data_IF_779701992980
#
_entry.id   IF_779701992980
#
_cell.length_a   1.000
_cell.length_b   1.000
_cell.length_c   1.000
_cell.angle_alpha   90.00
_cell.angle_beta   90.00
_cell.angle_gamma   90.00
#
_symmetry.space_group_name_H-M   'P 1'
#
loop_
_entity.id
_entity.type
_entity.pdbx_description
1 polymer ?
#
# COMPACT_ATOMS: atom_id res chain seq x y z
N UNK A 1 120.28 68.66 -22.10
CA UNK A 1 119.06 69.77 -21.01
C UNK A 1 118.20 70.05 -22.19
N UNK A 2 117.00 69.89 -22.18
CA UNK A 2 115.69 70.87 -23.26
C UNK A 2 114.75 70.62 -21.73
N UNK A 3 114.69 71.96 -20.89
CA UNK A 3 114.10 72.27 -19.90
C UNK A 3 112.70 72.68 -20.81
N UNK A 4 111.38 72.26 -21.27
CA UNK A 4 110.10 71.97 -21.60
C UNK A 4 109.61 73.34 -20.51
N UNK A 5 109.54 74.51 -21.35
CA UNK A 5 108.48 76.09 -21.19
C UNK A 5 106.94 75.42 -20.91
N UNK A 6 106.54 75.13 -19.82
CA UNK A 6 105.29 75.62 -19.50
C UNK A 6 104.77 76.69 -19.30
N UNK A 7 103.53 77.13 -20.12
CA UNK A 7 103.31 78.26 -19.54
C UNK A 7 102.88 78.79 -18.45
N UNK A 8 103.17 79.93 -18.44
CA UNK A 8 102.91 80.18 -16.93
C UNK A 8 101.33 80.34 -16.92
N UNK A 9 100.54 79.59 -16.09
CA UNK A 9 99.21 79.52 -16.01
C UNK A 9 98.37 81.28 -15.75
N UNK A 10 97.17 80.83 -16.22
CA UNK A 10 96.39 82.36 -16.31
C UNK A 10 96.19 82.78 -14.71
N UNK A 11 96.41 84.11 -14.36
CA UNK A 11 96.28 84.48 -13.24
C UNK A 11 95.19 85.21 -13.55
N UNK A 12 94.01 85.14 -12.51
CA UNK A 12 92.45 85.66 -11.81
C UNK A 12 92.86 86.98 -11.12
N UNK A 13 91.62 87.82 -11.10
CA UNK A 13 91.88 88.88 -10.40
C UNK A 13 91.37 88.37 -9.05
N UNK A 14 91.53 88.60 -7.90
CA UNK A 14 90.54 88.29 -6.62
C UNK A 14 89.55 88.16 -6.38
N UNK A 15 88.81 89.36 -7.43
CA UNK A 15 86.71 89.33 -7.66
C UNK A 15 86.90 88.49 -7.78
N UNK A 16 87.24 88.01 -9.07
CA UNK A 16 86.84 86.80 -9.87
C UNK A 16 86.99 85.63 -9.03
N UNK A 17 87.69 85.13 -8.76
CA UNK A 17 87.87 84.11 -7.55
C UNK A 17 87.30 84.07 -6.51
N UNK A 18 86.43 85.21 -5.57
CA UNK A 18 85.56 85.54 -5.17
C UNK A 18 83.98 85.21 -5.45
N UNK A 19 83.93 85.85 -6.74
CA UNK A 19 82.93 84.95 -7.76
C UNK A 19 82.55 83.71 -7.85
N UNK A 20 83.90 83.51 -8.18
CA UNK A 20 84.00 81.60 -8.94
C UNK A 20 83.96 80.77 -7.65
N UNK A 21 83.97 81.72 -6.34
CA UNK A 21 84.12 80.53 -4.91
C UNK A 21 83.01 80.47 -4.53
N UNK A 22 81.84 81.72 -4.67
CA UNK A 22 80.31 82.07 -4.24
C UNK A 22 79.43 81.37 -5.47
N UNK A 23 79.81 81.09 -6.49
CA UNK A 23 79.27 80.46 -7.63
C UNK A 23 79.11 78.64 -7.28
N UNK A 24 80.35 78.58 -7.01
CA UNK A 24 81.04 77.18 -6.07
C UNK A 24 79.91 76.52 -4.98
N UNK A 25 79.93 77.75 -4.27
CA UNK A 25 79.45 77.36 -2.89
C UNK A 25 77.49 77.56 -3.43
N UNK A 26 76.80 78.35 -3.80
CA UNK A 26 75.64 78.29 -4.44
C UNK A 26 75.19 77.29 -5.20
N UNK A 27 76.21 76.63 -6.18
CA UNK A 27 75.66 75.57 -6.84
C UNK A 27 75.89 74.34 -5.72
N UNK A 28 77.11 73.84 -5.48
CA UNK A 28 76.41 73.13 -4.48
C UNK A 28 75.63 73.25 -3.08
N UNK A 29 74.95 74.24 -2.63
CA UNK A 29 73.85 74.40 -1.86
C UNK A 29 72.62 73.56 -2.92
N UNK A 30 72.61 74.32 -3.66
CA UNK A 30 71.51 73.73 -4.62
C UNK A 30 71.31 72.78 -4.86
N UNK A 31 72.86 71.82 -5.57
CA UNK A 31 72.73 70.58 -5.69
C UNK A 31 72.53 69.84 -4.37
N UNK A 32 72.81 70.42 -3.34
CA UNK A 32 72.62 69.70 -1.88
C UNK A 32 71.03 69.41 -1.71
N UNK A 33 70.58 70.60 -1.86
CA UNK A 33 69.22 70.85 -1.23
C UNK A 33 68.02 70.24 -2.32
N UNK A 34 68.34 70.20 -3.45
CA UNK A 34 67.51 69.37 -5.01
C UNK A 34 68.26 67.63 -4.30
N UNK A 35 69.01 67.22 -3.72
CA UNK A 35 69.67 65.97 -3.50
C UNK A 35 68.72 65.65 -2.40
N UNK A 36 68.45 66.60 -1.02
CA UNK A 36 67.66 66.76 -0.22
C UNK A 36 66.26 66.20 -0.52
N UNK A 37 66.06 67.04 -1.22
CA UNK A 37 64.27 67.03 -1.79
C UNK A 37 64.14 65.57 -2.29
N UNK A 38 65.00 65.16 -3.27
CA UNK A 38 64.99 64.09 -4.52
C UNK A 38 64.97 62.44 -3.07
N UNK A 39 65.49 63.08 -2.29
CA UNK A 39 65.81 61.37 -0.94
C UNK A 39 64.59 61.71 -0.16
N UNK A 40 64.04 62.92 -0.02
CA UNK A 40 62.81 63.00 1.22
C UNK A 40 61.67 62.56 0.09
N UNK A 41 61.30 63.13 -1.29
CA UNK A 41 60.18 62.28 -1.83
C UNK A 41 60.60 60.72 -2.05
N UNK A 42 61.98 60.46 -2.65
CA UNK A 42 61.82 58.95 -2.68
C UNK A 42 61.58 58.01 -1.46
N UNK A 43 61.77 58.67 -0.19
CA UNK A 43 61.30 57.64 1.30
C UNK A 43 60.14 58.03 1.84
N UNK A 44 59.16 59.02 1.18
CA UNK A 44 58.02 58.97 0.88
C UNK A 44 57.37 58.24 0.38
N UNK A 45 57.79 58.15 -0.99
CA UNK A 45 57.03 57.56 -2.21
C UNK A 45 57.01 55.67 -1.93
N UNK A 46 58.63 55.28 -1.32
CA UNK A 46 58.77 54.34 -0.42
C UNK A 46 58.28 53.44 0.36
N UNK A 47 57.24 55.08 1.27
CA UNK A 47 56.80 54.17 2.42
C UNK A 47 55.20 54.44 2.07
N UNK A 48 55.03 55.10 1.22
CA UNK A 48 53.28 55.36 0.86
C UNK A 48 53.25 54.18 -0.33
N UNK A 49 54.25 53.72 -1.02
CA UNK A 49 54.12 52.05 -1.80
C UNK A 49 53.85 50.93 -0.82
N UNK A 50 54.78 50.69 0.42
CA UNK A 50 55.22 49.81 0.85
C UNK A 50 53.21 50.04 1.63
N UNK A 51 52.99 51.16 1.82
CA UNK A 51 51.75 51.03 2.84
C UNK A 51 50.58 50.42 2.12
N UNK A 52 50.79 50.70 0.55
CA UNK A 52 49.54 50.15 -0.71
C UNK A 52 49.84 49.00 -0.87
N UNK A 53 50.90 48.61 -1.01
CA UNK A 53 51.25 47.12 -1.27
C UNK A 53 50.44 46.02 -0.17
N UNK A 54 50.86 46.57 0.98
CA UNK A 54 50.40 45.97 2.02
C UNK A 54 48.71 45.74 2.30
N UNK A 55 48.42 46.84 2.39
CA UNK A 55 47.04 47.28 1.94
C UNK A 55 46.10 46.84 1.01
N UNK A 56 46.52 46.51 0.00
CA UNK A 56 45.90 45.97 -1.46
C UNK A 56 46.12 44.39 -1.43
N UNK A 57 47.68 43.84 -0.67
CA UNK A 57 47.52 42.23 -0.08
C UNK A 57 46.43 41.84 0.53
N UNK A 58 46.28 42.66 1.89
CA UNK A 58 45.74 42.40 2.55
C UNK A 58 44.35 42.53 2.30
N UNK A 59 43.29 43.39 1.49
CA UNK A 59 41.86 43.72 1.39
C UNK A 59 41.48 42.47 -0.29
N UNK A 60 43.05 42.24 -0.76
CA UNK A 60 42.57 41.06 -1.55
C UNK A 60 42.71 39.70 -0.57
N UNK A 61 43.68 39.29 0.17
CA UNK A 61 43.20 38.52 1.16
C UNK A 61 41.79 38.21 1.42
N UNK A 62 41.17 39.25 2.18
CA UNK A 62 40.19 39.33 2.73
C UNK A 62 38.89 38.57 1.72
N UNK A 63 38.68 39.74 0.57
CA UNK A 63 37.99 38.76 -0.22
C UNK A 63 38.21 37.74 -0.88
N UNK A 64 39.47 36.70 -0.84
CA UNK A 64 39.77 35.68 -1.14
C UNK A 64 38.81 34.70 -0.42
N UNK A 65 39.16 34.95 1.40
CA UNK A 65 38.27 34.62 2.27
C UNK A 65 36.92 34.44 2.21
N UNK A 66 36.54 35.66 2.08
CA UNK A 66 34.97 35.51 1.35
C UNK A 66 34.55 34.92 0.54
N UNK A 67 35.26 34.92 -0.42
CA UNK A 67 34.61 33.97 -1.64
C UNK A 67 35.25 32.65 -1.00
N UNK A 68 36.10 32.11 -0.56
CA UNK A 68 35.80 30.64 0.38
C UNK A 68 34.84 30.12 0.99
N UNK A 69 34.60 31.08 1.68
CA UNK A 69 33.35 31.19 2.76
C UNK A 69 31.93 30.87 2.03
N UNK A 70 31.75 31.93 0.73
CA UNK A 70 30.33 31.53 -0.33
C UNK A 70 30.60 30.23 -0.92
N UNK A 71 31.49 29.94 -1.34
CA UNK A 71 31.74 28.59 -2.03
C UNK A 71 31.33 27.60 -1.39
N UNK A 72 31.73 27.45 0.19
CA UNK A 72 31.73 26.35 1.05
C UNK A 72 30.17 25.94 1.76
N UNK A 73 29.69 27.14 1.65
CA UNK A 73 28.69 27.47 1.63
C UNK A 73 27.37 26.54 0.61
N UNK A 74 27.80 27.27 -0.57
CA UNK A 74 27.11 26.39 -1.69
C UNK A 74 27.10 25.10 -1.81
N UNK A 75 28.36 24.92 -1.59
CA UNK A 75 29.05 23.10 -1.56
C UNK A 75 28.16 22.58 -0.32
N UNK A 76 28.01 22.57 1.11
CA UNK A 76 27.28 21.83 2.07
C UNK A 76 25.60 21.96 1.50
N UNK A 77 25.10 23.04 0.58
CA UNK A 77 24.02 22.66 0.46
C UNK A 77 23.27 21.84 -0.69
N UNK A 78 24.43 22.04 -1.54
CA UNK A 78 24.61 21.00 -2.89
C UNK A 78 24.90 19.34 -2.37
N UNK A 79 25.47 19.56 -1.14
CA UNK A 79 26.32 18.40 -0.49
C UNK A 79 24.59 17.61 -0.10
N UNK A 80 24.01 18.67 0.99
CA UNK A 80 23.01 18.04 1.56
C UNK A 80 21.58 17.59 0.86
N UNK A 81 21.15 18.07 -0.83
CA UNK A 81 20.50 18.16 -1.62
C UNK A 81 20.37 16.97 -1.94
N UNK A 82 22.12 16.31 -2.41
CA UNK A 82 22.28 15.30 -2.93
C UNK A 82 22.10 13.80 -2.15
N UNK A 83 22.00 13.94 -0.82
CA UNK A 83 22.12 13.25 0.59
C UNK A 83 20.07 13.01 0.77
N UNK A 84 20.08 13.76 0.64
CA UNK A 84 18.62 14.19 0.76
C UNK A 84 17.37 13.63 -0.31
N UNK A 85 18.01 13.85 -1.50
CA UNK A 85 17.31 13.11 -2.83
C UNK A 85 17.76 11.53 -2.80
N UNK A 86 19.08 10.83 -2.63
CA UNK A 86 19.08 9.62 -2.30
C UNK A 86 18.70 8.85 -1.35
N UNK A 87 18.09 9.63 -0.23
CA UNK A 87 17.33 9.25 1.11
C UNK A 87 16.11 8.81 0.09
N UNK A 88 15.61 9.51 -0.24
CA UNK A 88 14.23 9.42 -1.04
C UNK A 88 13.97 8.64 -1.87
N UNK A 89 14.67 8.18 -2.55
CA UNK A 89 14.82 7.00 -3.55
C UNK A 89 14.69 6.03 -2.90
N UNK A 90 15.65 5.99 -2.08
CA UNK A 90 15.47 4.57 -1.14
C UNK A 90 14.36 3.91 -0.47
N UNK A 91 13.38 5.69 -0.33
CA UNK A 91 12.18 5.19 0.88
C UNK A 91 11.00 5.33 -0.21
N UNK A 92 10.89 5.34 -1.69
CA UNK A 92 9.90 5.51 -2.63
C UNK A 92 9.99 3.89 -2.98
N UNK A 93 11.48 3.35 -2.98
CA UNK A 93 11.59 2.36 -3.43
C UNK A 93 11.04 1.22 -2.58
N UNK A 94 10.94 1.70 -0.70
CA UNK A 94 10.78 0.44 -0.07
C UNK A 94 9.36 0.58 0.19
N UNK A 95 8.47 1.87 -0.42
CA UNK A 95 7.01 1.83 -0.23
C UNK A 95 6.38 1.03 -1.39
N UNK A 96 7.02 1.43 -2.61
CA UNK A 96 6.89 0.35 -3.55
C UNK A 96 6.80 -0.92 -3.53
N UNK A 97 7.86 -1.58 -3.07
CA UNK A 97 8.02 -3.20 -2.82
C UNK A 97 6.70 -3.61 -1.46
N UNK A 98 6.78 -2.47 -0.76
CA UNK A 98 6.15 -3.16 0.04
C UNK A 98 3.76 -2.72 -0.15
N UNK A 99 4.26 -2.36 -1.01
CA UNK A 99 2.34 -2.00 -1.77
C UNK A 99 2.47 -3.57 -2.59
N UNK A 100 3.76 -3.47 -3.77
CA UNK A 100 3.77 -4.80 -4.62
C UNK A 100 3.43 -6.13 -3.21
N UNK A 101 3.85 -6.15 -2.00
CA UNK A 101 3.86 -6.92 -1.51
C UNK A 101 2.08 -7.27 -0.65
N UNK A 102 1.64 -6.15 -0.52
CA UNK A 102 0.10 -5.74 -0.31
C UNK A 102 -0.91 -5.98 -1.27
N UNK A 103 -0.38 -5.89 -1.94
CA UNK A 103 -1.28 -6.39 -3.88
C UNK A 103 -0.84 -7.98 -3.97
N UNK A 104 -0.03 -8.93 -3.50
CA UNK A 104 0.50 -9.85 -3.26
C UNK A 104 -0.11 -10.94 -2.60
N UNK A 105 -0.78 -9.97 -1.27
CA UNK A 105 -1.36 -11.01 -0.35
C UNK A 105 -2.76 -10.78 -0.43
N UNK A 106 -3.20 -9.99 -1.35
CA UNK A 106 -4.58 -9.87 -1.66
C UNK A 106 -4.87 -11.14 -2.82
N UNK A 107 -4.14 -11.97 -3.20
CA UNK A 107 -4.61 -13.50 -4.32
C UNK A 107 -5.19 -14.04 -3.45
N UNK A 108 -4.53 -14.14 -2.10
CA UNK A 108 -5.48 -15.88 -1.52
C UNK A 108 -6.55 -15.11 -1.22
N UNK A 109 -6.90 -14.08 -0.24
CA UNK A 109 -8.20 -13.99 -0.04
C UNK A 109 -9.43 -14.16 -1.06
N UNK A 110 -8.89 -13.37 -2.33
CA UNK A 110 -9.80 -13.88 -3.66
C UNK A 110 -9.96 -15.38 -3.96
N UNK A 111 -9.18 -16.22 -4.15
CA UNK A 111 -9.22 -17.35 -4.43
C UNK A 111 -10.07 -18.02 -3.26
N UNK A 112 -9.57 -17.85 -2.17
CA UNK A 112 -10.71 -18.25 -0.74
C UNK A 112 -12.36 -18.21 -1.43
N UNK A 113 -12.37 -16.58 -1.41
CA UNK A 113 -13.94 -16.28 -1.93
C UNK A 113 -14.53 -16.86 -3.03
N UNK A 114 -13.80 -17.03 -4.01
CA UNK A 114 -14.15 -17.29 -5.29
C UNK A 114 -14.05 -19.17 -4.65
N UNK A 115 -13.72 -19.97 -3.87
CA UNK A 115 -13.66 -21.09 -3.90
C UNK A 115 -15.55 -21.09 -3.09
N UNK A 116 -15.66 -20.60 -1.98
CA UNK A 116 -16.81 -20.03 -1.21
C UNK A 116 -17.67 -20.18 -2.30
N UNK A 117 -17.83 -19.54 -2.90
CA UNK A 117 -18.95 -19.42 -4.52
C UNK A 117 -18.95 -20.75 -5.74
N UNK A 118 -17.99 -20.99 -5.45
CA UNK A 118 -17.81 -22.30 -6.29
C UNK A 118 -18.35 -23.24 -5.49
N UNK A 119 -18.08 -23.29 -3.96
CA UNK A 119 -19.09 -24.49 -3.33
C UNK A 119 -20.34 -24.17 -3.04
N UNK A 120 -21.05 -22.83 -2.93
CA UNK A 120 -22.28 -22.50 -3.26
C UNK A 120 -23.08 -23.35 -4.36
N UNK A 121 -22.44 -22.77 -5.59
CA UNK A 121 -22.82 -23.65 -6.91
C UNK A 121 -22.86 -24.87 -7.11
N UNK A 122 -22.54 -25.69 -6.12
CA UNK A 122 -22.13 -27.00 -5.84
C UNK A 122 -23.51 -27.53 -5.40
N UNK A 123 -24.47 -26.99 -4.81
CA UNK A 123 -26.01 -26.64 -4.21
C UNK A 123 -26.69 -27.51 -5.31
N UNK A 124 -27.46 -28.33 -4.39
CA UNK A 124 -28.64 -29.20 -5.62
C UNK A 124 -30.63 -28.76 -5.24
N UNK A 125 -31.01 -28.82 -5.75
CA UNK A 125 -32.60 -28.45 -5.98
C UNK A 125 -32.74 -27.30 -5.24
N UNK A 126 -33.27 -27.31 -3.75
CA UNK A 126 -34.28 -26.47 -3.43
C UNK A 126 -33.24 -25.40 -2.31
N UNK A 127 -31.80 -25.92 -2.39
CA UNK A 127 -30.35 -25.23 -1.49
C UNK A 127 -29.45 -24.26 -2.47
N UNK A 128 -30.13 -24.22 -3.35
CA UNK A 128 -29.32 -23.32 -4.82
C UNK A 128 -30.01 -22.10 -4.67
N UNK A 129 -29.85 -21.41 -3.51
CA UNK A 129 -30.37 -20.17 -3.59
C UNK A 129 -29.78 -18.86 -3.13
N UNK A 130 -30.23 -17.60 -3.70
CA UNK A 130 -29.56 -16.59 -3.40
C UNK A 130 -29.89 -15.77 -2.24
N UNK A 131 -29.14 -15.79 -1.61
CA UNK A 131 -28.77 -15.40 -0.35
C UNK A 131 -28.50 -14.16 0.17
N UNK A 132 -28.28 -13.67 1.08
CA UNK A 132 -27.88 -12.02 1.65
C UNK A 132 -26.03 -12.81 1.61
N UNK A 133 -25.82 -13.70 2.36
CA UNK A 133 -24.67 -14.14 2.19
C UNK A 133 -23.86 -14.49 0.94
N UNK A 134 -24.43 -15.07 -0.48
CA UNK A 134 -23.56 -15.06 -1.19
C UNK A 134 -23.29 -13.77 -2.44
N UNK A 135 -24.30 -12.47 -1.74
CA UNK A 135 -24.34 -11.21 -1.53
C UNK A 135 -22.91 -10.85 -1.68
N UNK A 136 -23.56 -11.01 0.23
CA UNK A 136 -21.11 -10.73 0.70
C UNK A 136 -20.30 -11.35 -0.15
N UNK A 137 -20.07 -12.50 -0.69
CA UNK A 137 -18.88 -13.35 -1.15
C UNK A 137 -19.08 -12.48 -2.56
N UNK A 138 -19.85 -12.03 -3.25
CA UNK A 138 -19.49 -11.29 -4.10
C UNK A 138 -19.28 -10.27 -4.20
N UNK A 139 -19.03 -9.38 -3.21
CA UNK A 139 -19.32 -8.13 -3.11
C UNK A 139 -17.36 -7.57 -2.53
N UNK A 140 -17.30 -9.10 -1.66
CA UNK A 140 -16.00 -9.43 -1.49
C UNK A 140 -15.51 -9.54 -2.41
N UNK A 141 -15.62 -10.36 -3.20
CA UNK A 141 -15.02 -10.56 -4.53
C UNK A 141 -14.37 -9.38 -5.51
N UNK A 142 -15.41 -8.63 -5.70
CA UNK A 142 -15.23 -7.04 -6.53
C UNK A 142 -14.57 -5.94 -5.88
N UNK A 143 -14.68 -6.15 -4.20
CA UNK A 143 -14.18 -5.24 -3.28
C UNK A 143 -12.05 -5.44 -3.97
N UNK A 144 -12.00 -6.83 -3.51
CA UNK A 144 -10.80 -7.35 -3.59
C UNK A 144 -10.02 -6.76 -5.29
N UNK A 145 -10.89 -7.05 -6.37
CA UNK A 145 -10.76 -6.93 -7.56
C UNK A 145 -10.40 -5.68 -8.05
N UNK A 146 -11.26 -4.86 -7.37
CA UNK A 146 -11.20 -2.91 -7.30
C UNK A 146 -9.78 -2.56 -6.23
N UNK A 147 -9.80 -3.00 -5.43
CA UNK A 147 -8.56 -2.80 -4.66
C UNK A 147 -7.09 -3.12 -5.03
N UNK A 148 -7.32 -4.34 -5.98
CA UNK A 148 -5.66 -4.91 -6.62
C UNK A 148 -5.76 -4.08 -7.48
N UNK A 149 -6.55 -3.40 -8.36
CA UNK A 149 -6.50 -2.30 -9.50
C UNK A 149 -6.04 -1.25 -9.31
N UNK A 150 -6.84 -1.12 -8.07
CA UNK A 150 -6.25 0.76 -7.20
C UNK A 150 -4.68 0.37 -6.90
N UNK A 151 -4.04 -0.51 -5.95
CA UNK A 151 -2.73 -1.25 -5.84
C UNK A 151 -2.16 -0.94 -7.46
N UNK A 152 -2.31 -1.71 -8.13
CA UNK A 152 -1.59 -2.23 -9.42
C UNK A 152 -1.66 -0.81 -9.84
N UNK A 153 -2.28 0.01 -9.98
CA UNK A 153 -2.06 1.60 -10.79
C UNK A 153 -1.20 2.46 -9.86
N UNK A 154 -1.30 2.12 -8.74
CA UNK A 154 -0.58 3.17 -7.84
C UNK A 154 0.83 2.37 -7.78
N UNK A 155 1.34 1.29 -8.04
CA UNK A 155 2.64 0.56 -8.38
C UNK A 155 2.94 1.15 -9.36
N UNK A 156 2.08 1.07 -10.47
CA UNK A 156 2.43 1.46 -11.82
C UNK A 156 2.76 3.09 -12.21
N UNK A 157 2.04 4.08 -11.28
CA UNK A 157 2.70 4.97 -10.75
C UNK A 157 3.99 5.53 -10.60
N UNK A 158 4.29 4.81 -9.18
CA UNK A 158 5.08 4.41 -8.69
C UNK A 158 6.42 4.22 -9.23
N UNK A 159 6.00 3.23 -10.43
CA UNK A 159 7.29 2.11 -11.00
C UNK A 159 7.57 3.53 -12.08
N UNK A 160 6.62 4.27 -13.19
CA UNK A 160 7.04 5.35 -13.37
C UNK A 160 7.59 6.46 -13.54
N UNK A 161 7.09 7.12 -11.69
CA UNK A 161 7.53 7.84 -11.13
C UNK A 161 9.52 7.28 -10.68
N UNK A 162 9.54 6.37 -10.26
CA UNK A 162 10.83 5.68 -10.16
C UNK A 162 11.67 5.70 -10.99
N UNK A 163 10.79 5.36 -12.04
CA UNK A 163 11.71 5.27 -13.23
C UNK A 163 12.05 6.44 -13.64
N UNK A 164 11.13 7.93 -14.04
CA UNK A 164 11.37 9.15 -14.09
C UNK A 164 12.72 9.89 -13.18
N UNK A 165 12.66 9.40 -11.95
CA UNK A 165 13.27 9.82 -11.00
C UNK A 165 14.69 8.77 -10.70
N UNK A 166 14.86 7.91 -12.03
CA UNK A 166 16.31 7.22 -11.65
C UNK A 166 16.91 7.13 -13.04
N UNK A 167 16.17 7.21 -14.01
CA UNK A 167 16.45 7.06 -15.68
C UNK A 167 16.59 8.43 -16.53
N UNK A 168 16.12 9.50 -16.25
CA UNK A 168 15.81 10.64 -16.77
C UNK A 168 15.86 11.66 -16.33
N UNK A 169 14.95 12.13 -15.06
CA UNK A 169 15.15 13.18 -14.37
C UNK A 169 16.44 13.26 -13.27
N UNK A 170 16.37 12.54 -12.45
CA UNK A 170 17.27 12.53 -11.82
C UNK A 170 18.99 11.73 -12.44
N UNK A 171 19.37 11.15 -13.19
CA UNK A 171 20.49 11.30 -13.58
C UNK A 171 20.91 12.54 -14.07
N UNK A 172 20.00 13.60 -14.96
CA UNK A 172 20.82 15.03 -15.25
C UNK A 172 20.60 15.43 -13.71
N UNK A 173 19.73 16.00 -13.13
CA UNK A 173 19.66 16.65 -11.64
C UNK A 173 20.62 16.21 -11.04
N UNK A 174 20.85 15.04 -10.40
CA UNK A 174 22.18 14.42 -10.19
C UNK A 174 23.22 14.65 -10.72
N UNK A 175 23.22 14.47 -11.50
CA UNK A 175 24.57 14.80 -12.44
C UNK A 175 25.12 16.49 -12.48
N UNK A 176 24.17 17.23 -12.82
CA UNK A 176 24.29 18.62 -12.69
C UNK A 176 24.27 19.01 -11.04
N UNK A 177 23.77 18.21 -10.08
CA UNK A 177 24.18 18.85 -8.87
C UNK A 177 25.65 17.82 -8.29
N UNK A 178 25.74 17.11 -8.69
CA UNK A 178 27.36 16.07 -8.76
C UNK A 178 28.43 17.03 -9.24
N UNK A 179 28.38 17.76 -10.68
CA UNK A 179 29.02 18.40 -11.30
C UNK A 179 29.02 19.71 -10.66
N UNK A 180 28.51 20.57 -10.48
CA UNK A 180 28.16 21.44 -9.40
C UNK A 180 29.00 21.68 -8.48
N UNK A 181 28.97 20.42 -7.64
CA UNK A 181 29.38 20.00 -6.38
C UNK A 181 30.54 20.03 -6.64
N UNK A 182 31.12 18.66 -7.63
CA UNK A 182 33.07 18.84 -8.30
C UNK A 182 33.36 20.15 -8.50
N UNK A 183 32.67 20.78 -9.39
CA UNK A 183 33.12 22.33 -9.81
C UNK A 183 33.59 23.18 -8.40
N UNK A 184 32.74 23.32 -7.23
CA UNK A 184 32.52 24.12 -6.70
C UNK A 184 33.70 23.24 -5.34
N UNK A 185 33.99 21.93 -5.19
CA UNK A 185 35.48 21.67 -4.64
C UNK A 185 36.49 21.63 -4.87
N UNK A 186 36.18 21.56 -6.52
CA UNK A 186 37.93 21.77 -7.65
C UNK A 186 38.05 23.80 -7.11
N UNK A 187 37.06 24.37 -7.53
CA UNK A 187 37.35 25.86 -7.34
C UNK A 187 37.43 26.05 -5.50
N UNK A 188 36.89 25.39 -4.45
CA UNK A 188 37.53 26.20 -3.42
C UNK A 188 39.29 25.14 -2.90
N UNK A 189 39.67 24.71 -3.49
CA UNK A 189 41.05 23.94 -3.55
C UNK A 189 41.60 24.60 -4.21
N UNK A 190 41.28 25.20 -5.37
CA UNK A 190 42.37 26.83 -6.09
C UNK A 190 42.22 27.78 -5.43
N UNK A 191 41.09 28.02 -4.32
CA UNK A 191 41.19 29.69 -3.88
C UNK A 191 42.05 29.26 -2.49
N UNK A 192 41.40 27.90 -2.11
CA UNK A 192 42.31 28.02 -0.98
C UNK A 192 44.15 27.78 -0.75
N UNK A 193 44.48 27.44 -2.19
CA UNK A 193 45.67 26.88 -2.21
C UNK A 193 46.00 28.19 -2.79
N UNK A 194 46.14 29.53 -3.34
CA UNK A 194 45.77 31.20 -3.47
C UNK A 194 45.79 31.41 -1.90
N UNK A 195 45.20 31.27 -1.42
CA UNK A 195 45.25 31.74 0.31
C UNK A 195 46.25 31.60 0.84
N UNK A 196 46.92 30.39 0.29
CA UNK A 196 48.02 29.87 1.44
C UNK A 196 49.57 30.27 0.18
N UNK A 197 49.73 31.04 -0.44
CA UNK A 197 50.46 31.40 -1.34
C UNK A 197 51.11 32.57 -0.52
N UNK A 198 52.27 32.85 -0.54
CA UNK A 198 53.27 34.05 0.19
C UNK A 198 54.10 34.57 -0.76
N UNK A 199 54.78 35.69 -0.70
CA UNK A 199 55.59 36.53 -1.16
C UNK A 199 57.42 35.38 -1.36
N UNK A 200 57.35 34.51 -0.29
CA UNK A 200 58.37 33.61 -0.49
C UNK A 200 58.21 31.73 -0.94
N UNK A 201 56.75 31.99 -1.30
CA UNK A 201 56.56 30.85 -2.23
C UNK A 201 57.17 30.62 -3.11
N UNK A 202 57.44 29.05 -3.46
CA UNK A 202 58.95 28.55 -4.64
C UNK A 202 57.77 28.85 -6.00
N UNK A 203 56.54 28.96 -5.86
CA UNK A 203 56.07 28.40 -7.55
C UNK A 203 55.49 29.58 -7.82
N UNK A 204 55.84 31.31 -7.37
CA UNK A 204 55.84 32.64 -7.93
C UNK A 204 56.36 32.54 -8.65
N UNK A 205 55.43 33.53 -10.05
CA UNK A 205 56.21 33.24 -10.94
C UNK A 205 55.65 34.28 -11.95
N UNK A 206 56.04 35.74 -12.99
CA UNK A 206 55.40 36.26 -13.72
C UNK A 206 54.66 35.93 -14.68
N UNK A 207 53.26 36.51 -15.16
CA UNK A 207 52.58 35.55 -15.82
C UNK A 207 52.52 36.51 -17.61
N UNK A 208 52.58 35.62 -18.38
CA UNK A 208 52.58 36.39 -19.30
C UNK A 208 50.98 37.60 -19.81
N UNK A 209 50.23 37.07 -19.32
CA UNK A 209 48.79 37.69 -19.38
C UNK A 209 48.18 37.77 -18.12
N UNK A 210 48.46 38.45 -16.79
CA UNK A 210 47.92 38.08 -15.77
C UNK A 210 46.28 38.85 -15.63
N UNK A 211 46.01 39.63 -16.35
CA UNK A 211 44.23 40.32 -16.79
C UNK A 211 43.57 39.89 -17.33
N UNK A 212 43.77 38.53 -18.05
CA UNK A 212 42.98 37.67 -19.45
C UNK A 212 41.60 37.29 -18.65
N UNK A 213 40.69 37.64 -19.01
CA UNK A 213 39.44 36.65 -18.62
C UNK A 213 38.94 36.12 -19.89
N UNK A 214 38.94 34.48 -19.78
CA UNK A 214 38.62 33.84 -20.71
C UNK A 214 36.70 34.28 -21.15
N UNK A 215 36.54 34.25 -22.34
CA UNK A 215 35.20 34.52 -23.08
C UNK A 215 34.01 33.69 -22.27
N UNK A 216 34.43 32.67 -21.98
CA UNK A 216 33.43 31.78 -20.92
C UNK A 216 33.02 31.71 -19.89
N UNK A 217 33.99 32.83 -19.28
CA UNK A 217 34.07 33.01 -17.98
C UNK A 217 32.64 33.55 -17.63
N UNK A 218 31.65 33.14 -16.21
CA UNK A 218 30.50 33.38 -15.82
C UNK A 218 30.53 34.13 -15.25
N UNK A 219 29.47 35.26 -14.85
CA UNK A 219 29.41 36.22 -13.75
C UNK A 219 28.92 35.75 -12.79
N UNK A 220 28.89 36.04 -11.19
CA UNK A 220 29.09 35.94 -10.14
C UNK A 220 27.65 35.37 -9.89
N UNK A 221 26.40 36.41 -10.27
CA UNK A 221 25.46 36.78 -10.52
C UNK A 221 24.63 34.87 -11.41
N UNK A 222 25.11 34.65 -12.20
CA UNK A 222 24.94 33.50 -13.19
C UNK A 222 25.82 32.15 -12.49
N UNK A 223 26.71 32.48 -11.68
CA UNK A 223 27.23 31.17 -10.93
C UNK A 223 26.35 30.78 -9.72
N UNK A 224 25.94 32.25 -8.96
CA UNK A 224 24.67 31.67 -8.07
C UNK A 224 23.75 31.13 -8.31
N UNK A 225 22.60 31.46 -9.33
CA UNK A 225 21.59 31.16 -10.28
C UNK A 225 21.67 29.78 -10.58
N UNK A 226 23.00 29.09 -10.83
CA UNK A 226 23.03 28.31 -11.38
C UNK A 226 22.65 27.07 -10.18
N UNK A 227 23.16 27.04 -9.37
CA UNK A 227 23.59 26.16 -7.78
C UNK A 227 21.76 26.64 -7.09
N UNK A 228 21.24 27.73 -7.26
CA UNK A 228 20.17 27.81 -6.99
C UNK A 228 19.47 26.95 -7.16
N UNK A 229 19.26 26.99 -8.61
CA UNK A 229 18.09 26.38 -10.02
C UNK A 229 18.66 25.13 -9.68
N UNK A 230 19.72 24.46 -9.42
CA UNK A 230 19.71 22.59 -9.56
C UNK A 230 19.22 22.28 -8.04
N UNK A 231 19.51 23.14 -6.66
CA UNK A 231 18.94 23.14 -5.78
C UNK A 231 17.17 22.88 -5.70
N UNK A 232 16.37 23.84 -6.04
CA UNK A 232 15.32 24.12 -6.45
C UNK A 232 14.15 23.09 -7.18
N UNK A 233 15.15 22.80 -8.39
CA UNK A 233 14.51 21.60 -9.04
C UNK A 233 14.56 20.75 -8.21
N UNK A 234 15.62 19.88 -7.79
CA UNK A 234 15.48 18.81 -7.01
C UNK A 234 14.63 18.75 -5.69
N UNK A 235 14.53 20.10 -4.88
CA UNK A 235 13.53 20.01 -3.89
C UNK A 235 12.22 19.74 -4.66
N UNK A 236 11.56 20.24 -5.74
CA UNK A 236 10.37 20.29 -6.35
C UNK A 236 10.68 18.33 -7.09
N UNK A 237 11.26 17.84 -7.16
CA UNK A 237 11.16 16.14 -7.16
C UNK A 237 10.97 15.71 -5.78
N UNK A 238 11.88 16.06 -5.33
CA UNK A 238 11.41 15.35 -3.98
C UNK A 238 9.69 15.57 -3.42
N UNK A 239 9.86 16.67 -3.43
CA UNK A 239 8.16 17.00 -2.89
C UNK A 239 6.86 16.19 -3.56
N UNK A 240 7.54 15.81 -5.14
CA UNK A 240 6.19 15.38 -5.77
C UNK A 240 6.27 14.00 -5.13
N UNK A 241 7.46 13.22 -4.78
CA UNK A 241 7.80 12.14 -4.29
C UNK A 241 6.80 11.54 -3.42
N UNK A 242 7.28 12.34 -2.14
CA UNK A 242 6.57 12.63 -0.78
C UNK A 242 5.08 12.65 -1.30
N UNK A 243 4.70 13.26 -1.85
CA UNK A 243 2.98 12.78 -1.88
C UNK A 243 2.56 11.70 -2.71
N UNK A 244 3.48 11.20 -3.66
CA UNK A 244 3.06 9.89 -4.02
C UNK A 244 3.37 9.13 -2.72
N UNK A 245 4.22 8.80 -2.15
CA UNK A 245 4.64 7.80 -0.87
C UNK A 245 3.20 8.05 0.07
N UNK A 246 3.05 9.06 0.57
CA UNK A 246 2.16 9.40 1.53
C UNK A 246 0.68 8.39 0.82
N UNK A 247 0.06 8.89 -0.35
CA UNK A 247 -1.21 8.41 -0.65
C UNK A 247 -0.81 7.17 -0.99
N UNK A 248 0.21 6.75 -1.52
CA UNK A 248 0.20 5.25 -1.80
C UNK A 248 0.21 4.36 -0.19
N UNK A 249 0.67 4.84 1.07
CA UNK A 249 0.32 4.58 2.62
C UNK A 249 -0.66 4.88 3.13
N UNK A 250 -1.64 5.37 2.84
CA UNK A 250 -2.60 5.89 3.45
C UNK A 250 -3.38 4.83 2.26
N UNK A 251 -3.65 4.73 0.87
CA UNK A 251 -4.40 3.69 0.22
C UNK A 251 -3.96 2.36 0.63
N UNK A 252 -2.96 1.85 1.10
CA UNK A 252 -2.43 0.26 1.80
C UNK A 252 -3.54 0.18 2.62
N UNK A 253 -3.57 0.93 3.91
CA UNK A 253 -4.17 1.56 5.04
C UNK A 253 -5.74 1.04 4.64
N UNK A 254 -6.12 1.77 4.41
CA UNK A 254 -7.39 2.28 3.58
C UNK A 254 -7.73 0.64 2.75
N UNK A 255 -7.16 -0.39 1.80
CA UNK A 255 -7.52 -1.38 1.55
C UNK A 255 -7.41 -2.44 2.52
N UNK A 256 -6.09 -2.78 3.42
CA UNK A 256 -6.57 -3.72 4.80
C UNK A 256 -7.62 -3.20 5.73
N UNK A 257 -7.94 -2.02 6.31
CA UNK A 257 -9.12 -1.67 6.84
C UNK A 257 -10.40 -2.39 6.29
N UNK A 258 -10.32 -2.03 4.74
CA UNK A 258 -11.37 -2.16 3.93
C UNK A 258 -12.07 -4.01 3.99
N UNK A 259 -11.16 -4.33 3.93
CA UNK A 259 -10.54 -5.48 3.68
C UNK A 259 -11.42 -6.42 4.79
N UNK A 260 -10.51 -6.35 5.75
CA UNK A 260 -11.00 -6.73 7.30
C UNK A 260 -12.49 -6.18 7.92
N UNK A 261 -12.85 -5.38 7.35
CA UNK A 261 -14.48 -4.69 7.53
C UNK A 261 -15.41 -5.68 6.90
N UNK A 262 -14.80 -6.03 5.81
CA UNK A 262 -15.96 -6.69 4.84
C UNK A 262 -15.78 -8.34 4.93
N UNK A 263 -14.82 -9.24 5.34
CA UNK A 263 -14.39 -10.04 6.09
C UNK A 263 -15.42 -10.45 7.45
N UNK A 264 -15.05 -9.48 8.55
CA UNK A 264 -15.72 -9.97 9.69
C UNK A 264 -17.26 -9.82 8.85
N UNK A 265 -17.94 -9.07 7.95
CA UNK A 265 -19.21 -9.07 7.65
C UNK A 265 -19.77 -10.33 6.84
N UNK A 266 -18.71 -11.00 6.33
CA UNK A 266 -18.98 -12.17 5.54
C UNK A 266 -18.87 -13.63 6.49
N UNK A 267 -18.02 -13.41 7.64
CA UNK A 267 -17.97 -14.40 8.37
C UNK A 267 -18.96 -14.29 9.42
N UNK A 268 -19.59 -13.33 9.47
CA UNK A 268 -20.81 -13.12 9.86
C UNK A 268 -22.20 -13.65 9.67
N UNK A 269 -22.30 -13.82 8.14
CA UNK A 269 -23.66 -13.93 7.02
C UNK A 269 -23.01 -15.59 7.03
N UNK A 270 -21.78 -16.12 6.92
CA UNK A 270 -21.77 -17.27 7.22
C UNK A 270 -21.92 -18.00 8.08
N UNK A 271 -21.79 -17.74 9.37
CA UNK A 271 -21.59 -17.99 10.47
C UNK A 271 -23.45 -18.42 10.69
N UNK A 272 -24.10 -17.37 10.10
CA UNK A 272 -25.61 -16.82 10.31
C UNK A 272 -26.56 -18.03 9.14
N UNK A 273 -26.24 -18.13 8.02
CA UNK A 273 -26.56 -19.07 7.17
C UNK A 273 -26.48 -20.61 7.75
N UNK A 274 -24.76 -20.89 8.32
CA UNK A 274 -24.60 -22.38 8.61
C UNK A 274 -25.35 -22.85 9.93
N UNK A 275 -25.83 -21.99 10.37
CA UNK A 275 -26.89 -21.68 11.57
C UNK A 275 -28.39 -22.12 11.05
N UNK A 276 -28.73 -21.33 10.49
CA UNK A 276 -30.22 -21.36 9.90
C UNK A 276 -30.51 -22.70 8.97
N UNK A 277 -29.45 -23.53 8.27
CA UNK A 277 -29.08 -24.84 8.06
C UNK A 277 -29.23 -25.69 8.87
N UNK A 278 -28.15 -25.92 9.66
CA UNK A 278 -28.68 -26.48 11.22
C UNK A 278 -29.83 -26.53 11.83
N UNK A 279 -30.52 -25.15 12.09
CA UNK A 279 -31.70 -25.52 12.50
C UNK A 279 -32.98 -25.60 12.03
N UNK A 280 -33.25 -26.22 10.77
CA UNK A 280 -33.79 -26.17 9.58
C UNK A 280 -33.58 -28.38 9.54
N UNK A 281 -32.23 -28.49 9.09
CA UNK A 281 -31.78 -29.79 9.48
C UNK A 281 -32.72 -30.30 10.98
N UNK A 282 -32.52 -29.97 12.01
CA UNK A 282 -32.58 -29.89 13.26
C UNK A 282 -34.81 -30.17 13.14
N UNK A 283 -35.29 -29.27 12.90
CA UNK A 283 -36.49 -29.51 12.56
C UNK A 283 -36.88 -30.56 11.51
N UNK A 284 -36.57 -30.88 10.59
CA UNK A 284 -36.79 -31.94 9.31
C UNK A 284 -36.29 -33.17 10.58
N UNK A 285 -35.09 -33.27 11.20
CA UNK A 285 -35.19 -34.51 11.96
C UNK A 285 -36.40 -34.59 12.84
N UNK A 286 -36.61 -33.62 13.30
CA UNK A 286 -37.25 -33.47 14.41
C UNK A 286 -38.83 -34.41 14.60
N UNK A 287 -39.31 -34.03 12.63
CA UNK A 287 -40.54 -34.32 11.83
C UNK A 287 -40.37 -36.19 11.72
N UNK A 288 -39.32 -36.97 12.43
CA UNK A 288 -39.75 -38.19 12.39
C UNK A 288 -40.59 -38.86 13.42
N UNK A 289 -41.20 -38.13 14.37
CA UNK A 289 -42.77 -38.14 14.72
C UNK A 289 -43.71 -39.64 13.47
N UNK A 290 -43.56 -38.97 12.17
CA UNK A 290 -44.04 -39.42 10.75
C UNK A 290 -44.19 -41.11 10.98
N UNK A 291 -42.67 -41.32 11.49
CA UNK A 291 -42.59 -42.71 11.37
C UNK A 291 -43.30 -43.07 12.41
N UNK A 292 -43.59 -43.03 13.72
CA UNK A 292 -44.46 -43.34 14.42
C UNK A 292 -45.86 -43.50 13.78
N UNK A 293 -46.29 -42.20 13.54
CA UNK A 293 -47.62 -42.16 13.05
C UNK A 293 -47.82 -43.23 11.86
N UNK A 294 -46.63 -43.52 10.89
CA UNK A 294 -46.87 -44.83 10.18
C UNK A 294 -47.40 -45.89 10.59
N UNK A 295 -46.26 -46.01 11.48
CA UNK A 295 -46.01 -47.59 12.34
C UNK A 295 -47.87 -48.16 13.04
N UNK A 296 -48.08 -47.09 13.37
CA UNK A 296 -49.44 -47.11 14.19
C UNK A 296 -50.68 -47.13 13.07
N UNK A 297 -50.66 -46.69 12.13
CA UNK A 297 -51.39 -46.73 11.03
C UNK A 297 -51.06 -47.86 10.41
N UNK A 298 -50.16 -48.46 10.14
CA UNK A 298 -49.97 -49.55 9.88
C UNK A 298 -50.48 -51.36 10.83
N UNK A 299 -50.74 -50.81 12.30
CA UNK A 299 -51.21 -51.55 13.32
C UNK A 299 -52.86 -51.30 12.98
N UNK A 300 -52.98 -50.38 12.87
CA UNK A 300 -54.98 -50.14 12.71
C UNK A 300 -55.10 -50.50 11.02
N UNK A 301 -54.55 -50.84 10.18
CA UNK A 301 -54.74 -51.28 9.16
C UNK A 301 -54.74 -52.84 9.21
N UNK A 302 -53.74 -53.28 10.01
CA UNK A 302 -54.13 -55.03 10.27
C UNK A 302 -55.32 -55.54 11.09
N UNK A 303 -55.49 -54.55 12.23
CA UNK A 303 -56.07 -54.46 13.20
C UNK A 303 -57.99 -54.61 12.26
N UNK A 304 -57.85 -53.94 11.70
CA UNK A 304 -59.24 -53.75 10.71
C UNK A 304 -59.33 -54.75 9.57
N UNK A 305 -58.15 -55.53 9.08
CA UNK A 305 -57.57 -55.99 8.15
C UNK A 305 -58.78 -57.49 9.03
N UNK A 306 -58.18 -57.84 10.31
CA UNK A 306 -58.86 -59.35 10.90
C UNK A 306 -60.23 -58.93 11.33
N UNK A 307 -60.79 -57.80 11.97
CA UNK A 307 -61.84 -57.91 11.82
C UNK A 307 -62.87 -57.77 10.68
N UNK A 308 -62.55 -57.52 9.65
CA UNK A 308 -63.14 -58.08 8.54
C UNK A 308 -63.30 -59.40 8.03
N UNK A 309 -61.89 -59.95 8.75
CA UNK A 309 -62.21 -61.36 8.33
C UNK A 309 -62.86 -62.48 9.23
N UNK A 310 -63.17 -61.49 10.72
CA UNK A 310 -63.72 -61.99 11.91
C UNK A 310 -65.37 -61.68 11.09
N UNK A 311 -65.73 -60.61 10.55
CA UNK A 311 -67.09 -60.31 10.22
C UNK A 311 -67.72 -61.32 9.35
N UNK A 312 -67.06 -61.87 8.53
CA UNK A 312 -67.60 -62.58 7.52
C UNK A 312 -67.89 -64.43 7.90
N UNK A 313 -67.55 -64.78 9.01
CA UNK A 313 -67.93 -65.72 9.09
C UNK A 313 -69.58 -65.83 10.16
N UNK A 314 -69.75 -64.94 10.65
CA UNK A 314 -70.85 -64.98 10.83
C UNK A 314 -71.81 -64.44 9.77
N UNK A 315 -71.38 -63.38 8.86
CA UNK A 315 -72.37 -63.41 7.50
C UNK A 315 -72.53 -64.61 6.99
N UNK A 316 -71.90 -65.27 6.95
CA UNK A 316 -71.35 -66.86 6.11
C UNK A 316 -72.75 -67.39 6.39
N UNK A 317 -72.58 -67.44 8.15
CA UNK A 317 -73.29 -68.38 9.17
C UNK A 317 -74.96 -67.83 8.76
N UNK A 318 -75.44 -66.71 8.91
CA UNK A 318 -76.50 -65.98 8.50
C UNK A 318 -77.16 -66.47 7.66
N UNK A 319 -75.84 -66.13 6.09
CA UNK A 319 -76.62 -66.83 4.77
C UNK A 319 -77.29 -68.18 4.56
N UNK A 320 -76.26 -68.89 5.36
CA UNK A 320 -76.85 -70.29 5.28
C UNK A 320 -77.73 -70.89 6.29
N UNK A 321 -77.96 -70.31 7.01
CA UNK A 321 -79.52 -70.17 8.08
C UNK A 321 -81.03 -69.69 6.77
N UNK A 322 -80.26 -68.36 6.72
CA UNK A 322 -81.81 -67.93 5.42
C UNK A 322 -81.94 -68.77 4.00
N UNK A 323 -80.89 -69.54 3.75
CA UNK A 323 -80.80 -70.79 2.26
C UNK A 323 -81.88 -71.90 2.65
N UNK A 324 -81.38 -72.38 3.85
CA UNK A 324 -81.86 -73.72 4.53
C UNK A 324 -83.50 -73.22 4.81
N UNK A 325 -83.75 -72.29 5.46
CA UNK A 325 -85.06 -71.37 5.91
C UNK A 325 -86.03 -71.51 4.17
N UNK A 326 -85.29 -71.26 2.96
CA UNK A 326 -85.62 -70.87 1.89
C UNK A 326 -86.31 -71.82 0.83
N UNK A 327 -85.47 -73.42 1.42
CA UNK A 327 -86.07 -74.52 1.41
C UNK A 327 -87.64 -75.22 1.35
N UNK A 328 -88.02 -74.75 2.42
CA UNK A 328 -88.81 -75.14 3.29
C UNK A 328 -90.39 -74.96 2.33
N UNK A 329 -91.34 -76.36 2.08
CA UNK A 329 -91.80 -76.32 1.21
C UNK A 329 -93.39 -76.24 1.67
N UNK A 330 -94.10 -75.44 0.16
CA UNK A 330 -95.99 -75.01 0.94
C UNK A 330 -95.77 -73.92 1.61
N UNK A 331 -96.87 -73.61 2.60
CA UNK A 331 -97.45 -72.97 3.50
C UNK A 331 -96.59 -72.42 5.04
N UNK A 332 -95.02 -73.57 5.07
CA UNK A 332 -94.12 -73.44 5.72
C UNK A 332 -93.13 -72.36 5.73
N UNK A 333 -93.10 -72.30 4.06
CA UNK A 333 -92.37 -71.36 3.44
C UNK A 333 -92.67 -69.42 4.06
N UNK A 334 -92.88 -69.55 5.63
CA UNK A 334 -93.52 -68.37 6.74
C UNK A 334 -92.82 -67.05 6.72
N UNK A 335 -92.69 -66.23 6.64
CA UNK A 335 -91.75 -65.23 6.86
C UNK A 335 -91.89 -65.10 8.32
N UNK A 336 -91.83 -65.57 9.46
CA UNK A 336 -91.73 -65.28 11.01
C UNK A 336 -90.84 -64.55 11.17
N UNK A 337 -90.76 -64.67 12.37
CA UNK A 337 -89.90 -63.40 13.51
C UNK A 337 -88.77 -63.84 13.05
N UNK A 338 -88.29 -65.27 13.53
CA UNK A 338 -86.66 -65.80 13.10
C UNK A 338 -86.37 -65.03 11.58
N UNK A 339 -87.09 -65.50 10.73
CA UNK A 339 -86.68 -65.41 9.38
C UNK A 339 -86.89 -63.47 9.16
N UNK A 340 -87.21 -63.17 9.60
CA UNK A 340 -87.13 -61.15 9.95
C UNK A 340 -85.92 -60.78 10.51
N UNK A 341 -85.71 -61.83 11.31
CA UNK A 341 -84.31 -61.30 12.49
C UNK A 341 -83.01 -61.68 11.86
N UNK A 342 -82.73 -62.67 11.05
CA UNK A 342 -81.89 -62.98 10.60
C UNK A 342 -81.83 -62.13 8.68
N UNK A 343 -83.03 -61.47 8.04
CA UNK A 343 -82.55 -60.68 7.47
C UNK A 343 -81.82 -59.72 7.99
N UNK A 344 -82.42 -58.89 9.26
CA UNK A 344 -82.26 -57.91 9.41
C UNK A 344 -80.72 -58.14 9.90
N UNK A 345 -80.03 -59.01 10.72
CA UNK A 345 -78.80 -59.39 10.89
C UNK A 345 -77.66 -59.41 9.38
N UNK A 346 -78.17 -60.23 8.74
CA UNK A 346 -77.52 -60.04 7.24
C UNK A 346 -77.62 -58.52 6.99
N UNK A 347 -78.56 -57.88 7.13
CA UNK A 347 -77.99 -56.27 6.28
C UNK A 347 -76.88 -55.60 6.95
N UNK A 348 -77.33 -55.98 8.58
CA UNK A 348 -76.48 -55.25 9.28
C UNK A 348 -74.67 -55.78 9.55
N UNK A 349 -74.78 -56.76 9.30
CA UNK A 349 -73.51 -57.65 9.24
C UNK A 349 -72.71 -56.91 7.85
N UNK A 350 -73.80 -56.69 6.75
CA UNK A 350 -73.73 -56.37 5.64
C UNK A 350 -73.25 -55.14 5.26
N UNK A 351 -73.86 -54.43 6.24
CA UNK A 351 -73.72 -52.64 6.79
C UNK A 351 -72.34 -52.79 7.39
N UNK A 352 -71.79 -53.18 8.31
CA UNK A 352 -70.70 -53.19 8.75
C UNK A 352 -69.28 -53.85 7.99
N UNK A 353 -69.39 -54.70 7.65
CA UNK A 353 -68.24 -54.90 6.15
C UNK A 353 -68.39 -53.71 5.30
N UNK A 354 -69.51 -53.33 5.06
CA UNK A 354 -68.80 -51.60 3.94
C UNK A 354 -68.08 -50.89 4.96
N UNK A 355 -68.93 -50.52 6.07
CA UNK A 355 -68.17 -49.24 6.40
C UNK A 355 -66.57 -49.60 7.09
N UNK A 356 -66.30 -51.17 7.43
CA UNK A 356 -64.79 -51.61 7.66
C UNK A 356 -64.22 -50.99 6.53
N UNK A 357 -64.74 -51.57 5.44
CA UNK A 357 -63.86 -51.75 4.09
C UNK A 357 -63.57 -50.27 3.56
N UNK A 358 -64.28 -49.11 3.94
CA UNK A 358 -64.40 -48.03 3.89
C UNK A 358 -63.49 -47.36 4.67
N UNK A 359 -63.43 -47.37 6.03
CA UNK A 359 -62.34 -46.97 6.61
C UNK A 359 -60.72 -47.68 6.46
N UNK A 360 -60.56 -49.21 6.30
CA UNK A 360 -59.64 -49.48 5.17
C UNK A 360 -58.92 -48.98 4.17
N UNK A 361 -60.07 -48.45 3.63
CA UNK A 361 -59.51 -47.85 2.13
C UNK A 361 -59.15 -46.44 2.15
N UNK A 362 -59.83 -45.77 3.13
CA UNK A 362 -59.16 -44.35 4.15
C UNK A 362 -58.05 -44.40 4.88
N UNK A 363 -57.14 -45.75 5.39
CA UNK A 363 -56.29 -45.85 6.25
C UNK A 363 -55.46 -46.09 4.98
N UNK A 364 -55.61 -46.81 4.09
CA UNK A 364 -54.91 -47.16 3.05
C UNK A 364 -54.34 -46.13 2.28
N UNK A 365 -55.31 -45.09 1.78
CA UNK A 365 -54.71 -43.92 1.16
C UNK A 365 -54.11 -43.12 1.91
N UNK A 366 -54.61 -42.50 3.24
CA UNK A 366 -54.15 -42.23 4.17
C UNK A 366 -52.19 -42.80 4.56
N UNK A 367 -52.01 -43.78 4.61
CA UNK A 367 -50.17 -44.37 4.77
C UNK A 367 -49.75 -44.00 3.16
N UNK A 368 -50.26 -44.08 2.36
CA UNK A 368 -49.42 -43.67 1.09
C UNK A 368 -49.35 -42.42 0.96
N UNK A 369 -50.26 -41.56 1.24
CA UNK A 369 -49.79 -39.86 1.45
C UNK A 369 -48.57 -39.37 2.55
N UNK A 370 -48.83 -40.78 3.89
CA UNK A 370 -47.63 -40.32 4.65
C UNK A 370 -46.23 -40.66 4.28
N UNK A 371 -46.60 -41.93 3.40
CA UNK A 371 -45.06 -42.61 2.86
C UNK A 371 -44.18 -41.57 1.86
N UNK A 372 -45.12 -40.79 1.10
CA UNK A 372 -44.89 -40.16 -0.41
C UNK A 372 -44.21 -38.77 0.79
N UNK A 373 -44.70 -38.18 1.58
CA UNK A 373 -44.55 -36.82 2.33
C UNK A 373 -42.97 -37.41 3.07
N UNK A 374 -42.68 -38.97 3.78
CA UNK A 374 -42.20 -39.22 4.62
C UNK A 374 -40.60 -38.74 3.43
N UNK A 375 -40.82 -39.64 2.16
CA UNK A 375 -39.71 -40.02 1.21
C UNK A 375 -39.36 -38.10 0.93
N UNK A 376 -40.24 -37.32 0.46
CA UNK A 376 -39.77 -36.29 0.41
C UNK A 376 -38.97 -35.44 1.07
N UNK A 377 -39.78 -35.53 2.54
CA UNK A 377 -38.72 -34.68 3.77
C UNK A 377 -37.47 -35.36 3.74
N UNK A 378 -37.38 -36.92 3.37
CA UNK A 378 -36.00 -37.60 3.28
C UNK A 378 -34.73 -37.09 2.42
N UNK A 379 -35.49 -36.84 1.26
CA UNK A 379 -34.65 -36.16 0.42
C UNK A 379 -34.57 -34.58 0.52
N UNK A 380 -35.31 -33.97 0.89
CA UNK A 380 -35.25 -32.38 1.44
C UNK A 380 -34.03 -32.47 2.71
N UNK A 381 -33.63 -33.38 3.72
CA UNK A 381 -33.52 -33.42 4.58
C UNK A 381 -31.87 -33.71 4.33
N UNK A 382 -31.54 -35.13 3.47
CA UNK A 382 -30.60 -35.05 2.76
C UNK A 382 -29.63 -33.71 2.32
N UNK A 383 -30.36 -33.15 1.12
CA UNK A 383 -29.99 -31.92 0.50
C UNK A 383 -29.78 -31.07 1.01
N UNK A 384 -29.81 -30.26 2.35
CA UNK A 384 -29.86 -29.56 3.35
C UNK A 384 -28.41 -30.38 4.12
N UNK A 385 -28.44 -31.17 4.60
CA UNK A 385 -27.00 -31.71 5.04
C UNK A 385 -26.12 -31.48 3.98
N UNK A 386 -26.20 -31.63 2.64
CA UNK A 386 -25.11 -31.34 1.80
C UNK A 386 -24.49 -30.18 1.90
N UNK A 387 -25.64 -29.13 1.82
CA UNK A 387 -25.37 -27.78 1.80
C UNK A 387 -24.66 -27.37 3.09
N UNK A 388 -25.26 -27.74 4.52
CA UNK A 388 -24.51 -27.21 5.39
C UNK A 388 -23.10 -27.89 5.21
N UNK A 389 -22.38 -29.28 4.87
CA UNK A 389 -21.26 -29.57 5.00
C UNK A 389 -20.46 -28.28 4.01
N UNK A 390 -21.25 -27.46 2.65
CA UNK A 390 -20.37 -26.98 2.29
C UNK A 390 -20.27 -25.73 2.83
N UNK A 391 -21.33 -25.29 3.20
CA UNK A 391 -20.87 -24.09 4.29
C UNK A 391 -19.80 -24.21 5.41
N UNK A 392 -19.71 -25.54 6.03
CA UNK A 392 -18.58 -25.65 7.21
C UNK A 392 -17.28 -25.86 6.67
N UNK A 393 -17.44 -26.34 5.10
CA UNK A 393 -16.19 -26.27 4.61
C UNK A 393 -15.64 -24.72 4.23
N UNK A 394 -16.48 -24.01 3.66
CA UNK A 394 -15.91 -22.90 3.61
C UNK A 394 -15.89 -22.05 4.46
N UNK A 395 -16.20 -22.25 6.02
CA UNK A 395 -15.91 -21.59 7.06
C UNK A 395 -14.62 -21.87 7.22
N UNK A 396 -14.16 -23.34 7.12
CA UNK A 396 -12.93 -23.47 7.77
C UNK A 396 -12.12 -23.02 6.73
N UNK A 397 -12.40 -23.07 5.48
CA UNK A 397 -10.76 -22.60 4.68
C UNK A 397 -10.69 -20.92 5.28
N UNK A 398 -11.66 -20.19 5.62
CA UNK A 398 -11.51 -18.66 5.83
C UNK A 398 -11.28 -18.67 7.39
N UNK A 399 -11.09 -19.73 8.25
CA UNK A 399 -10.83 -19.47 9.06
C UNK A 399 -8.88 -19.69 8.83
N UNK A 400 -8.30 -20.20 8.13
CA UNK A 400 -7.09 -20.45 7.25
C UNK A 400 -6.66 -19.32 7.36
N UNK A 401 -7.57 -18.29 6.73
CA UNK A 401 -7.03 -16.88 6.41
C UNK A 401 -6.61 -15.98 7.83
N UNK A 402 -7.80 -16.22 8.61
CA UNK A 402 -7.80 -15.62 10.16
C UNK A 402 -6.51 -15.76 10.57
N UNK A 403 -5.98 -17.25 10.94
CA UNK A 403 -4.66 -17.97 11.49
C UNK A 403 -3.28 -16.89 10.47
N UNK A 404 -3.39 -16.93 9.31
CA UNK A 404 -2.03 -15.98 8.45
C UNK A 404 -2.12 -14.85 8.85
N UNK A 405 -3.45 -14.15 9.05
CA UNK A 405 -3.27 -12.69 9.54
C UNK A 405 -2.59 -12.05 10.63
N UNK A 406 -3.07 -13.00 11.35
CA UNK A 406 -2.63 -13.00 13.15
C UNK A 406 -0.86 -13.68 13.49
N UNK A 407 -0.64 -14.64 12.41
CA UNK A 407 0.63 -14.67 12.51
C UNK A 407 1.56 -13.57 11.75
N UNK A 408 1.14 -12.94 10.88
CA UNK A 408 1.84 -11.40 10.53
C UNK A 408 1.92 -10.50 10.94
N UNK A 409 0.43 -10.08 11.62
CA UNK A 409 0.34 -9.05 12.86
C UNK A 409 1.42 -9.24 13.63
N UNK A 410 1.87 -9.98 14.08
CA UNK A 410 2.74 -10.51 15.34
C UNK A 410 4.52 -10.23 14.53
N UNK A 411 4.54 -9.80 13.61
CA UNK A 411 5.72 -9.97 12.95
C UNK A 411 5.98 -8.11 12.30
N UNK A 412 4.90 -7.69 12.55
CA UNK A 412 4.77 -6.06 12.17
C UNK A 412 4.76 -5.07 13.27
N UNK A 413 5.95 -5.57 13.97
CA UNK A 413 5.84 -4.45 15.80
C UNK A 413 7.46 -4.60 15.52
N UNK A 414 7.81 -3.25 14.58
CA UNK A 414 8.67 -2.54 14.24
C UNK A 414 9.36 -1.57 15.64
N UNK A 415 9.54 -2.21 16.61
CA UNK A 415 10.25 -1.48 17.83
C UNK A 415 11.54 -1.20 17.09
N UNK A 416 11.39 0.37 17.01
CA UNK A 416 12.78 1.94 16.91
C UNK A 416 11.78 2.91 16.70
N UNK A 417 10.83 3.69 17.98
CA UNK A 417 11.07 5.06 17.35
C UNK A 417 12.70 6.06 17.37
N UNK A 418 13.15 5.83 16.02
CA UNK A 418 13.96 6.94 15.92
C UNK A 418 13.33 8.63 15.79
N UNK A 419 13.86 9.24 16.83
CA UNK A 419 13.32 10.54 17.13
C UNK A 419 13.67 11.46 16.06
N UNK A 420 12.36 12.25 15.34
CA UNK A 420 12.76 12.96 14.01
C UNK A 420 13.26 14.67 14.93
N UNK A 421 14.56 14.71 14.28
CA UNK A 421 15.38 16.01 14.64
C UNK A 421 14.47 16.85 14.33
N UNK A 422 13.72 17.78 15.24
CA UNK A 422 12.56 18.87 15.16
C UNK A 422 13.58 19.74 13.85
N UNK A 423 12.80 20.30 13.09
CA UNK A 423 12.57 21.23 12.46
C UNK A 423 13.09 22.24 13.65
N UNK A 424 14.00 23.15 13.93
CA UNK A 424 14.04 24.16 14.36
C UNK A 424 14.64 25.31 13.12
N UNK A 425 12.95 25.64 13.02
CA UNK A 425 13.00 27.26 12.38
C UNK A 425 13.87 28.21 13.40
N UNK A 426 15.07 28.64 13.29
CA UNK A 426 15.19 29.70 14.39
C UNK A 426 16.72 30.41 13.27
N UNK A 427 15.82 31.32 12.61
CA UNK A 427 16.65 32.69 12.70
C UNK A 427 17.89 33.41 12.40
N UNK A 428 18.06 34.06 11.58
CA UNK A 428 19.17 35.07 11.21
C UNK A 428 20.07 34.45 10.19
#
# INVERSE_FOLDING_TARGET
>A
MATTSRKPGQRYWVTDWETNNKLLTDTAEHQRHHSQQTRQEGRALRHQTACKTRWDESDSRDRLVDRINEVTEQKDRLQFCVQAMEREIKALTQVKEETERALAETAMPLEVVVECLTQREGRRGSELVSDPLEGQLKREAQMIDTMQQELQQHISKAFEHLFLLTSSCLKEAHQQLTFDLSNKTEALDVDLSCLSLTDRSPDISFKPDPTHVPISASTHQEWEQFTHYNVTRAEEEMQASLQLRETMTSTRIQVQNDLEGQWVTTGFNLRKRAHQLQQACSRLHWQHTTREEITELLRDIHHLEQDLLATECPLKLVHTRLENRNSRPGVDLCRDQVHSGLVEEAKQLGATIEVLQQNLAKSRHSLQSLEEQQACMGEDLSRKQEALELEQRSDHIRQHLEVLSEAETVKIIPGVTVPIPGFTREMF
#
